data_IF_286714275845
#
_entry.id   IF_286714275845
#
_cell.length_a   1.000
_cell.length_b   1.000
_cell.length_c   1.000
_cell.angle_alpha   90.00
_cell.angle_beta   90.00
_cell.angle_gamma   90.00
#
_symmetry.space_group_name_H-M   'P 1'
#
loop_
_entity.id
_entity.type
_entity.pdbx_description
1 polymer ?
#
# COMPACT_ATOMS: atom_id res chain seq x y z
N UNK A 1 38.29 -44.73 23.50
CA UNK A 1 37.87 -45.19 21.63
C UNK A 1 36.42 -45.48 21.58
N UNK A 2 36.33 -44.52 20.43
CA UNK A 2 34.75 -44.53 19.65
C UNK A 2 33.50 -45.03 19.78
N UNK A 3 32.36 -43.78 20.47
CA UNK A 3 31.65 -43.30 19.53
C UNK A 3 30.30 -43.96 19.26
N UNK A 4 29.28 -44.13 19.48
CA UNK A 4 27.85 -44.05 18.28
C UNK A 4 26.70 -43.49 18.49
N UNK A 5 26.58 -42.22 17.89
CA UNK A 5 25.34 -41.66 18.16
C UNK A 5 23.87 -41.93 17.95
N UNK A 6 22.94 -40.96 17.61
CA UNK A 6 21.06 -41.31 17.16
C UNK A 6 20.41 -41.32 18.61
N UNK A 7 19.10 -40.59 18.67
CA UNK A 7 18.78 -39.45 17.83
C UNK A 7 17.73 -38.68 18.22
N UNK A 8 17.89 -37.01 17.24
CA UNK A 8 17.00 -36.12 17.69
C UNK A 8 15.56 -36.60 17.36
N UNK A 9 14.52 -36.03 18.45
CA UNK A 9 13.49 -35.94 18.42
C UNK A 9 13.33 -34.69 18.92
N UNK A 10 13.24 -33.85 18.28
CA UNK A 10 12.76 -32.49 18.12
C UNK A 10 11.60 -32.09 17.56
N UNK A 11 10.18 -32.81 18.29
CA UNK A 11 8.91 -32.57 18.03
C UNK A 11 8.58 -30.80 17.37
N UNK A 12 8.98 -30.53 16.25
CA UNK A 12 8.72 -28.99 15.50
C UNK A 12 7.37 -28.77 15.66
N UNK A 13 6.37 -28.57 16.79
CA UNK A 13 5.27 -27.89 17.12
C UNK A 13 5.38 -26.51 15.93
N UNK A 14 4.25 -26.96 14.92
CA UNK A 14 4.31 -25.44 13.89
C UNK A 14 3.82 -24.72 14.53
N UNK A 15 4.12 -23.49 14.98
CA UNK A 15 3.85 -22.71 16.11
C UNK A 15 2.56 -21.73 15.13
N UNK A 16 1.93 -22.21 14.37
CA UNK A 16 1.31 -21.53 13.59
C UNK A 16 0.46 -20.18 14.72
N UNK A 17 0.73 -19.66 15.62
CA UNK A 17 0.11 -18.33 16.32
C UNK A 17 0.47 -17.32 16.25
N UNK A 18 -0.12 -16.64 15.34
CA UNK A 18 -0.53 -14.80 14.90
C UNK A 18 0.82 -14.51 15.76
N UNK A 19 1.53 -13.98 14.80
CA UNK A 19 2.24 -12.94 14.88
C UNK A 19 1.08 -11.64 13.98
N UNK A 20 0.26 -11.14 15.04
CA UNK A 20 -0.18 -10.03 14.69
C UNK A 20 0.94 -8.89 13.71
N UNK A 21 0.69 -8.69 12.48
CA UNK A 21 1.49 -8.77 11.50
C UNK A 21 2.13 -7.25 11.87
N UNK A 22 3.65 -7.56 12.55
CA UNK A 22 4.83 -6.71 12.52
C UNK A 22 5.11 -5.97 11.23
N UNK A 23 4.78 -6.26 10.24
CA UNK A 23 4.83 -5.43 8.62
C UNK A 23 3.79 -5.11 8.00
N UNK A 24 2.48 -5.11 8.39
CA UNK A 24 1.32 -4.66 8.24
C UNK A 24 0.24 -5.30 7.17
N UNK A 25 -0.58 -5.50 6.88
CA UNK A 25 -1.35 -5.85 5.62
C UNK A 25 -0.50 -5.72 3.72
N UNK A 26 -0.97 -6.83 3.37
CA UNK A 26 -0.12 -6.70 1.88
C UNK A 26 -1.33 -5.91 1.17
N UNK A 27 -0.66 -5.30 0.18
CA UNK A 27 -1.43 -4.81 -0.76
C UNK A 27 -0.64 -4.30 -1.76
N UNK A 28 -1.10 -4.40 -2.98
CA UNK A 28 -0.91 -3.97 -4.39
C UNK A 28 -1.21 -2.56 -5.20
N UNK A 29 -0.71 -2.05 -5.40
CA UNK A 29 -1.22 -0.53 -6.19
C UNK A 29 -0.41 -0.53 -7.78
N UNK A 30 -1.38 -0.53 -8.53
CA UNK A 30 -1.18 -0.46 -10.09
C UNK A 30 -1.38 0.75 -10.50
N UNK A 31 -0.40 1.58 -11.29
CA UNK A 31 -1.22 3.01 -11.63
C UNK A 31 -1.58 2.49 -13.35
N UNK A 32 -2.54 3.38 -13.29
CA UNK A 32 -3.27 3.07 -14.16
C UNK A 32 -2.94 3.51 -15.37
N UNK A 33 -3.58 3.07 -16.96
CA UNK A 33 -3.29 4.06 -18.48
C UNK A 33 -4.00 5.63 -17.87
N UNK A 34 -3.43 6.81 -18.53
CA UNK A 34 -3.97 8.04 -18.24
C UNK A 34 -3.16 8.70 -17.12
N UNK A 35 -2.55 8.07 -15.99
CA UNK A 35 -2.04 8.90 -15.11
C UNK A 35 -0.76 9.91 -15.83
N UNK A 36 -0.45 10.74 -15.10
CA UNK A 36 -0.06 12.05 -15.52
C UNK A 36 0.31 12.60 -14.06
N UNK A 37 0.92 13.66 -14.28
CA UNK A 37 1.08 14.89 -13.08
C UNK A 37 0.37 15.84 -12.72
N UNK A 38 -0.39 15.78 -13.43
CA UNK A 38 -2.11 16.62 -13.16
C UNK A 38 -3.33 15.77 -13.09
N UNK A 39 -2.86 14.32 -13.04
CA UNK A 39 -3.99 13.74 -12.90
C UNK A 39 -3.72 12.04 -12.52
N UNK A 40 -3.87 11.29 -11.07
CA UNK A 40 -3.27 10.30 -10.91
C UNK A 40 -4.54 9.06 -10.37
N UNK A 41 -4.14 7.76 -11.54
CA UNK A 41 -5.02 6.81 -10.82
C UNK A 41 -4.69 5.65 -10.59
N UNK A 42 -5.32 5.03 -9.50
CA UNK A 42 -4.66 3.56 -9.18
C UNK A 42 -5.86 2.56 -8.52
N UNK A 43 -5.34 1.04 -9.34
CA UNK A 43 -6.01 0.12 -8.42
C UNK A 43 -5.48 -0.37 -7.44
N UNK A 44 -6.08 -0.65 -6.30
CA UNK A 44 -5.31 -1.38 -5.35
C UNK A 44 -6.32 -2.17 -5.04
N UNK A 45 -4.94 -3.29 -4.25
CA UNK A 45 -5.76 -4.77 -4.64
C UNK A 45 -5.26 -4.84 -2.76
N UNK A 46 -6.14 -5.19 -1.84
CA UNK A 46 -6.36 -5.34 -0.88
C UNK A 46 -7.40 -6.71 -0.13
N UNK A 47 -7.19 -7.98 0.72
CA UNK A 47 -7.64 -8.77 1.09
C UNK A 47 -9.25 -8.07 1.82
N UNK A 48 -9.11 -6.94 2.17
CA UNK A 48 -10.12 -6.58 2.68
C UNK A 48 -11.40 -5.49 1.44
N UNK A 49 -12.38 -5.12 2.18
CA UNK A 49 -13.10 -3.64 1.34
C UNK A 49 -12.96 -2.28 1.78
N UNK A 50 -12.20 -1.75 0.78
CA UNK A 50 -11.78 -0.71 1.10
C UNK A 50 -13.08 0.63 0.57
N UNK A 51 -13.28 1.46 1.66
CA UNK A 51 -14.42 2.32 1.58
C UNK A 51 -13.93 3.67 1.46
N UNK A 52 -12.95 4.45 1.58
CA UNK A 52 -12.00 5.53 1.24
C UNK A 52 -10.78 5.43 1.17
N UNK A 53 -10.20 6.40 0.17
CA UNK A 53 -8.82 6.48 -0.10
C UNK A 53 -8.27 7.57 -0.28
N UNK A 54 -7.31 8.02 0.78
CA UNK A 54 -6.41 9.14 0.29
C UNK A 54 -4.90 9.17 0.09
N UNK A 55 -4.39 10.41 -0.43
CA UNK A 55 -3.00 10.03 -1.01
C UNK A 55 -2.32 11.34 -0.31
N UNK A 56 -1.06 11.27 -0.09
CA UNK A 56 -0.23 12.27 0.63
C UNK A 56 0.81 12.21 -0.30
N UNK A 57 1.22 13.71 -0.76
CA UNK A 57 2.63 14.32 -1.16
C UNK A 57 3.74 14.62 -0.28
N UNK A 58 5.21 13.59 -0.40
CA UNK A 58 5.52 14.27 0.34
C UNK A 58 6.84 15.37 -0.27
N UNK A 59 6.52 16.32 0.45
CA UNK A 59 7.40 17.75 0.26
C UNK A 59 6.67 18.75 -0.86
N UNK A 60 5.71 18.77 -1.27
CA UNK A 60 4.45 19.29 -1.75
C UNK A 60 5.05 21.00 -1.41
N UNK A 61 5.50 22.21 -2.37
CA UNK A 61 5.12 23.47 -2.21
C UNK A 61 3.62 23.66 -2.71
N UNK A 62 2.52 23.05 -3.07
CA UNK A 62 1.38 23.47 -3.61
C UNK A 62 0.39 23.21 -2.34
N UNK A 63 -0.61 23.95 -1.96
CA UNK A 63 -1.66 23.65 -0.82
C UNK A 63 -2.16 22.75 -1.24
N UNK A 64 -2.69 22.05 -2.48
CA UNK A 64 -3.27 20.75 -2.97
C UNK A 64 -2.31 19.72 -2.35
N UNK A 65 -1.15 20.13 -2.55
CA UNK A 65 -0.18 18.47 -1.93
C UNK A 65 0.27 18.72 -0.42
N UNK A 66 -0.10 19.50 0.15
CA UNK A 66 -0.83 18.84 2.04
C UNK A 66 -1.68 18.48 2.35
N UNK A 67 -1.02 17.66 3.58
CA UNK A 67 -2.11 16.40 3.99
C UNK A 67 -2.17 15.00 3.77
N UNK A 68 -3.84 14.52 4.37
CA UNK A 68 -4.18 14.14 3.14
C UNK A 68 -5.05 14.51 2.33
N UNK A 69 -4.95 14.17 1.01
CA UNK A 69 -6.05 14.18 -0.23
C UNK A 69 -6.97 13.37 -0.51
N UNK A 70 -8.30 13.20 -0.55
CA UNK A 70 -9.51 12.29 -1.10
C UNK A 70 -9.35 11.47 -2.40
N UNK A 71 -9.29 10.61 -2.52
CA UNK A 71 -8.98 10.19 -4.17
C UNK A 71 -10.86 10.18 -4.09
N UNK A 72 -11.40 10.02 -5.32
CA UNK A 72 -12.62 9.71 -6.02
C UNK A 72 -12.98 8.27 -5.75
N UNK A 73 -13.54 7.60 -5.61
CA UNK A 73 -13.88 5.93 -6.18
C UNK A 73 -14.16 6.26 -7.71
N UNK A 74 -14.02 5.46 -8.25
CA UNK A 74 -14.22 4.96 -10.09
C UNK A 74 -14.78 4.17 -10.60
N UNK A 75 -14.17 2.49 -10.37
CA UNK A 75 -14.70 1.62 -10.93
C UNK A 75 -14.22 0.48 -10.01
N UNK A 76 -14.64 -0.38 -9.74
CA UNK A 76 -14.06 -1.57 -8.56
C UNK A 76 -12.90 -1.21 -8.08
N UNK A 77 -11.68 -1.52 -8.21
CA UNK A 77 -10.36 -1.30 -7.10
C UNK A 77 -9.77 -0.04 -7.47
N UNK A 78 -10.82 1.31 -8.21
CA UNK A 78 -9.78 1.96 -8.87
C UNK A 78 -10.00 3.39 -8.20
N UNK A 79 -9.33 4.48 -8.03
CA UNK A 79 -9.41 5.26 -7.62
C UNK A 79 -8.47 6.39 -7.94
N UNK A 80 -9.14 7.85 -8.61
CA UNK A 80 -8.67 8.63 -8.96
C UNK A 80 -8.54 9.62 -8.31
N UNK A 81 -7.00 10.34 -8.19
CA UNK A 81 -6.90 11.80 -7.74
C UNK A 81 -6.55 13.16 -8.95
N UNK A 82 -7.37 14.24 -9.12
CA UNK A 82 -7.60 15.28 -10.24
C UNK A 82 -7.18 16.53 -9.23
N UNK A 83 -6.27 16.85 -8.85
CA UNK A 83 -5.90 18.01 -7.94
C UNK A 83 -5.84 19.09 -9.10
N UNK A 84 -6.03 20.30 -8.72
CA UNK A 84 -5.85 21.67 -9.04
C UNK A 84 -4.58 21.35 -9.60
N UNK A 85 -3.29 21.94 -9.08
CA UNK A 85 -1.87 21.93 -9.37
C UNK A 85 -0.76 20.47 -9.27
N UNK A 86 -0.25 20.64 -10.05
CA UNK A 86 0.51 19.24 -10.21
C UNK A 86 0.75 18.49 -8.71
N UNK A 87 0.86 17.59 -9.31
CA UNK A 87 1.38 16.03 -8.55
C UNK A 87 2.62 16.00 -7.89
N UNK A 88 2.95 15.77 -7.08
CA UNK A 88 4.61 15.82 -6.68
C UNK A 88 4.65 14.45 -5.87
N UNK A 89 5.30 13.15 -6.64
CA UNK A 89 5.69 12.19 -5.99
C UNK A 89 6.72 12.16 -5.14
N UNK A 90 6.98 11.16 -4.61
CA UNK A 90 6.51 10.13 -3.94
C UNK A 90 4.73 10.20 -3.34
N UNK A 91 4.43 8.95 -3.22
CA UNK A 91 2.96 9.08 -2.67
C UNK A 91 3.00 8.37 -1.74
N UNK A 92 2.45 8.74 -0.85
CA UNK A 92 1.84 7.76 0.29
C UNK A 92 0.03 7.37 -0.08
N UNK A 93 0.00 6.53 0.43
CA UNK A 93 -1.62 6.26 -0.06
C UNK A 93 -2.24 5.47 1.92
N UNK A 94 -3.24 6.15 2.35
CA UNK A 94 -4.32 5.95 3.06
C UNK A 94 -5.45 5.31 2.77
N UNK A 95 -5.61 4.18 3.10
CA UNK A 95 -6.96 3.31 3.19
C UNK A 95 -7.81 3.39 4.32
N UNK A 96 -9.08 3.30 4.06
CA UNK A 96 -9.95 3.20 5.41
C UNK A 96 -10.93 1.60 4.52
N UNK A 97 -10.52 0.99 6.04
CA UNK A 97 -11.10 -0.49 5.24
C UNK A 97 -12.92 -0.30 5.75
N UNK A 98 -13.10 -1.44 5.80
CA UNK A 98 -15.06 -1.56 5.99
C UNK A 98 -15.59 -1.58 7.45
N UNK A 99 -14.05 -1.78 8.41
CA UNK A 99 -13.99 -1.82 9.68
C UNK A 99 -13.76 -0.28 10.51
N UNK A 100 -13.53 0.72 8.97
CA UNK A 100 -13.30 2.03 9.74
C UNK A 100 -11.94 2.41 9.74
N UNK A 101 -10.97 0.86 9.84
CA UNK A 101 -9.61 0.93 10.00
C UNK A 101 -9.10 2.25 8.64
N UNK A 102 -7.74 3.06 9.16
CA UNK A 102 -7.19 3.88 8.56
C UNK A 102 -5.53 2.84 8.47
N UNK A 103 -5.40 2.77 7.19
CA UNK A 103 -4.40 2.21 7.17
C UNK A 103 -2.97 2.85 5.82
N UNK A 104 -1.84 2.84 6.08
CA UNK A 104 -1.18 3.47 5.87
C UNK A 104 -0.18 2.72 5.00
N UNK A 105 -0.16 2.89 3.71
CA UNK A 105 1.33 2.19 2.75
C UNK A 105 2.49 3.83 2.75
N UNK A 106 3.26 3.67 2.81
CA UNK A 106 4.36 5.04 3.17
C UNK A 106 5.15 4.79 1.41
N UNK A 107 5.06 5.98 0.59
CA UNK A 107 5.59 6.51 -0.11
C UNK A 107 5.99 4.90 -1.40
N UNK A 108 4.88 4.32 -0.89
CA UNK A 108 4.89 2.72 -2.05
C UNK A 108 4.66 3.29 -3.76
N UNK A 109 4.09 4.55 -4.03
CA UNK A 109 4.48 5.39 -5.59
C UNK A 109 5.75 6.11 -5.49
N UNK A 110 6.70 5.58 -6.39
CA UNK A 110 7.77 6.20 -6.28
C UNK A 110 7.97 7.38 -6.77
N UNK A 111 8.95 8.53 -7.02
CA UNK A 111 8.93 9.21 -7.80
C UNK A 111 9.28 9.08 -8.98
N UNK A 112 9.91 7.90 -9.82
CA UNK A 112 9.25 7.49 -10.99
C UNK A 112 8.77 6.31 -11.62
N UNK A 113 7.49 6.66 -11.13
CA UNK A 113 7.14 5.31 -11.61
C UNK A 113 6.26 5.81 -12.63
N UNK A 114 6.01 4.32 -13.31
CA UNK A 114 5.31 4.02 -15.07
C UNK A 114 4.17 3.77 -14.55
N UNK A 115 3.39 4.06 -15.42
CA UNK A 115 1.97 4.01 -15.87
C UNK A 115 2.01 1.88 -16.30
N UNK A 116 0.99 1.60 -15.34
CA UNK A 116 0.84 -0.13 -15.78
C UNK A 116 1.93 -0.62 -14.67
N UNK A 117 2.76 -0.24 -14.28
CA UNK A 117 3.87 -0.69 -13.02
C UNK A 117 2.97 -0.52 -11.84
N UNK A 118 3.61 -1.98 -11.11
CA UNK A 118 2.52 -2.67 -9.69
C UNK A 118 3.92 -2.03 -8.70
N UNK A 119 3.37 -1.35 -7.91
CA UNK A 119 3.83 -1.40 -6.29
C UNK A 119 3.38 -2.11 -5.45
N UNK A 120 4.31 -3.14 -4.81
CA UNK A 120 3.88 -3.40 -3.72
C UNK A 120 3.86 -2.90 -2.24
N UNK A 121 3.08 -2.80 -1.32
CA UNK A 121 3.83 -2.32 0.32
C UNK A 121 2.89 -3.37 0.95
N UNK A 122 2.82 -2.74 2.49
CA UNK A 122 2.44 -2.70 3.32
C UNK A 122 1.45 -1.67 4.00
N UNK A 123 0.07 -2.40 4.29
CA UNK A 123 -0.59 -1.26 4.97
C UNK A 123 -1.05 -1.50 6.42
N UNK A 124 0.02 -0.32 7.10
CA UNK A 124 0.14 -0.51 8.68
C UNK A 124 -0.70 0.72 9.06
#
# INVERSE_FOLDING_TARGET
MASRLFAFAASLALLSLLIPSAYGKPASFKVMPGSNNIFFSVDIKYEGEITAVSLMQTDSPYASGHGWQPLKHNFGTVWNYDPKDPTLPPFSIQITDNQGKKLVAKDVIPPNWKIGAVYNGNLA
#
